data_IF_650255557229
#
_entry.id   IF_650255557229
#
_cell.length_a   1.000
_cell.length_b   1.000
_cell.length_c   1.000
_cell.angle_alpha   90.00
_cell.angle_beta   90.00
_cell.angle_gamma   90.00
#
_symmetry.space_group_name_H-M   'P 1'
#
loop_
_entity.id
_entity.type
_entity.pdbx_description
1 polymer ?
#
# COMPACT_ATOMS: atom_id res chain seq x y z
N UNK A 1 9.64 -34.02 34.78
CA UNK A 1 8.98 -33.04 34.72
C UNK A 1 9.83 -31.47 34.27
N UNK A 2 11.01 -31.02 35.73
CA UNK A 2 11.60 -29.96 35.87
C UNK A 2 12.04 -29.84 34.47
N UNK A 3 12.86 -30.39 33.21
CA UNK A 3 13.28 -30.55 32.28
C UNK A 3 12.30 -29.89 31.06
N UNK A 4 11.12 -30.38 31.03
CA UNK A 4 9.81 -30.45 30.17
C UNK A 4 9.73 -28.95 30.20
N UNK A 5 9.54 -28.59 31.55
CA UNK A 5 9.34 -27.14 32.00
C UNK A 5 9.72 -25.82 31.50
N UNK A 6 11.15 -26.13 31.34
CA UNK A 6 12.33 -25.37 31.34
C UNK A 6 12.30 -25.45 29.58
N UNK A 7 11.81 -26.37 28.81
CA UNK A 7 12.09 -26.36 27.35
C UNK A 7 10.88 -25.79 27.01
N UNK A 8 9.77 -26.13 27.12
CA UNK A 8 8.29 -24.77 27.16
C UNK A 8 8.52 -23.49 27.59
N UNK A 9 9.17 -23.45 27.91
CA UNK A 9 9.34 -21.82 28.93
C UNK A 9 10.15 -21.19 27.82
N UNK A 10 11.67 -21.37 27.24
CA UNK A 10 12.53 -21.53 26.31
C UNK A 10 11.63 -21.03 24.88
N UNK A 11 10.98 -21.78 24.44
CA UNK A 11 10.12 -21.97 23.42
C UNK A 11 9.18 -21.02 23.09
N UNK A 12 8.55 -20.16 24.62
CA UNK A 12 7.65 -19.58 24.97
C UNK A 12 8.26 -18.06 24.73
N UNK A 13 9.57 -18.19 24.89
CA UNK A 13 10.56 -16.65 24.96
C UNK A 13 11.12 -16.31 23.48
N UNK A 14 11.01 -18.06 23.00
CA UNK A 14 11.21 -17.42 21.64
C UNK A 14 10.72 -16.96 20.90
N UNK A 15 9.24 -17.58 20.97
CA UNK A 15 8.01 -16.77 20.44
C UNK A 15 7.77 -15.84 20.22
N UNK A 16 7.97 -15.10 21.77
CA UNK A 16 7.68 -13.50 22.02
C UNK A 16 8.66 -12.21 21.22
N UNK A 17 10.11 -12.95 20.91
CA UNK A 17 11.00 -12.16 20.20
C UNK A 17 10.68 -11.90 18.55
N UNK A 18 9.31 -12.80 18.02
CA UNK A 18 9.52 -12.95 16.76
C UNK A 18 8.69 -11.51 16.22
N UNK A 19 7.77 -10.60 16.86
CA UNK A 19 7.44 -9.44 16.95
C UNK A 19 8.09 -8.46 16.94
N UNK A 20 9.38 -8.34 17.43
CA UNK A 20 10.18 -7.17 17.12
C UNK A 20 11.34 -6.85 15.96
N UNK A 21 11.03 -7.96 14.97
CA UNK A 21 12.09 -8.40 13.69
C UNK A 21 10.59 -7.80 12.86
N UNK A 22 10.02 -7.55 13.21
CA UNK A 22 8.52 -6.48 11.64
C UNK A 22 9.66 -5.04 11.90
N UNK A 23 10.52 -4.71 10.67
CA UNK A 23 11.42 -3.53 10.50
C UNK A 23 9.75 -2.39 10.68
N UNK A 24 10.37 -1.32 11.11
CA UNK A 24 9.12 -0.05 11.42
C UNK A 24 9.53 1.17 9.71
N UNK A 25 8.96 0.72 8.95
CA UNK A 25 8.58 1.48 7.38
C UNK A 25 7.96 2.71 7.97
N UNK A 26 8.31 3.78 7.47
CA UNK A 26 7.73 5.30 7.19
C UNK A 26 6.57 4.38 6.10
N UNK A 27 5.74 5.20 6.73
CA UNK A 27 4.38 5.42 5.27
C UNK A 27 4.65 6.17 4.23
N UNK A 28 3.96 5.03 3.56
CA UNK A 28 4.06 5.63 2.17
C UNK A 28 3.60 6.97 1.71
N UNK A 29 4.03 8.29 1.11
CA UNK A 29 3.29 9.50 0.94
C UNK A 29 2.41 9.50 -0.19
N UNK A 30 1.47 9.37 -0.41
CA UNK A 30 0.40 9.52 -1.82
C UNK A 30 -0.39 10.49 -1.38
N UNK A 31 -0.02 10.79 -3.31
CA UNK A 31 -0.58 12.68 -3.03
C UNK A 31 -1.57 12.52 -4.60
N UNK A 32 -2.51 12.69 -5.06
CA UNK A 32 -3.13 13.47 -6.22
C UNK A 32 -2.35 14.71 -6.80
N UNK A 33 -1.96 14.23 -8.24
CA UNK A 33 -0.98 15.29 -8.99
C UNK A 33 -1.73 14.90 -10.60
N UNK A 34 -2.99 14.72 -10.39
CA UNK A 34 -4.05 14.80 -11.70
C UNK A 34 -5.54 14.34 -11.79
N UNK A 35 -6.30 14.68 -12.49
CA UNK A 35 -7.58 13.67 -12.40
C UNK A 35 -7.96 14.22 -14.07
N UNK A 36 -7.72 13.67 -15.06
CA UNK A 36 -8.27 13.49 -16.23
C UNK A 36 -9.31 12.48 -16.86
N UNK A 37 -10.32 13.58 -17.66
CA UNK A 37 -11.43 12.74 -18.09
C UNK A 37 -11.14 11.87 -18.98
N UNK A 38 -11.62 10.49 -19.23
CA UNK A 38 -11.65 9.43 -20.01
C UNK A 38 -12.56 9.72 -21.13
N UNK A 39 -12.35 8.80 -21.90
CA UNK A 39 -13.57 8.96 -23.04
C UNK A 39 -14.93 8.54 -22.40
N UNK A 40 -15.95 9.09 -22.08
CA UNK A 40 -17.06 8.53 -21.34
C UNK A 40 -17.76 7.85 -22.63
N UNK A 41 -18.30 6.56 -22.10
CA UNK A 41 -18.63 5.40 -22.72
C UNK A 41 -20.53 5.65 -22.08
N UNK A 42 -21.34 6.09 -23.00
CA UNK A 42 -22.95 6.22 -22.78
C UNK A 42 -23.42 7.07 -21.96
N UNK A 43 -23.68 6.96 -20.58
CA UNK A 43 -23.88 7.90 -19.68
C UNK A 43 -22.74 7.45 -18.33
N UNK A 44 -21.93 7.14 -18.40
CA UNK A 44 -20.62 6.96 -17.48
C UNK A 44 -20.06 7.94 -17.33
N UNK A 45 -19.82 8.44 -16.41
CA UNK A 45 -18.73 9.61 -16.46
C UNK A 45 -17.32 8.69 -16.31
N UNK A 46 -16.26 8.99 -16.27
CA UNK A 46 -15.29 8.15 -15.94
C UNK A 46 -13.90 9.06 -15.71
N UNK A 47 -12.87 9.04 -15.05
CA UNK A 47 -11.47 9.77 -14.99
C UNK A 47 -10.43 8.84 -14.51
N UNK A 48 -9.37 8.81 -15.36
CA UNK A 48 -8.10 8.87 -15.00
C UNK A 48 -7.40 9.59 -13.51
N UNK A 49 -7.27 9.09 -12.52
CA UNK A 49 -6.37 9.69 -11.23
C UNK A 49 -5.68 9.39 -11.66
N UNK A 50 -4.66 10.07 -11.63
CA UNK A 50 -2.97 10.08 -11.04
C UNK A 50 -2.53 10.29 -9.76
N UNK A 51 -2.27 9.38 -9.29
CA UNK A 51 -1.54 9.20 -7.81
C UNK A 51 0.18 9.55 -7.64
N UNK A 52 0.27 10.07 -6.77
CA UNK A 52 2.25 10.04 -6.80
C UNK A 52 2.34 9.36 -5.81
N UNK A 53 3.26 8.34 -5.66
CA UNK A 53 3.55 7.42 -4.50
C UNK A 53 5.10 7.76 -4.02
N UNK A 54 5.27 7.73 -2.96
CA UNK A 54 6.94 8.03 -2.78
C UNK A 54 7.28 7.26 -1.75
N UNK A 55 8.08 6.18 -1.81
CA UNK A 55 8.72 5.28 -1.23
C UNK A 55 9.65 5.93 -0.18
N UNK A 56 9.65 6.66 1.10
CA UNK A 56 10.79 6.65 1.92
C UNK A 56 11.74 5.97 2.35
N UNK A 57 11.15 4.44 2.04
CA UNK A 57 11.89 3.98 2.79
C UNK A 57 13.16 2.72 1.73
N UNK A 58 14.40 2.07 2.32
CA UNK A 58 15.25 1.70 2.27
C UNK A 58 15.28 0.25 1.43
N UNK A 59 13.81 0.10 1.67
CA UNK A 59 12.97 -1.29 0.98
C UNK A 59 12.72 -1.55 -0.97
N UNK A 60 12.79 -2.07 -1.11
CA UNK A 60 11.76 -1.81 -2.69
C UNK A 60 10.23 -2.33 -2.52
N UNK A 61 9.10 -1.97 -3.04
CA UNK A 61 7.87 -2.14 -3.31
C UNK A 61 7.23 -2.99 -4.21
N UNK A 62 7.18 -4.16 -4.57
CA UNK A 62 6.66 -4.97 -5.53
C UNK A 62 5.36 -4.96 -5.42
N UNK A 63 4.58 -4.11 -6.32
CA UNK A 63 2.90 -4.35 -6.47
C UNK A 63 2.16 -4.60 -7.52
N UNK A 64 0.96 -5.68 -7.17
CA UNK A 64 0.26 -5.84 -8.49
C UNK A 64 -1.38 -6.13 -7.92
N UNK A 65 -1.34 -5.20 -9.23
CA UNK A 65 -2.84 -4.16 -8.22
C UNK A 65 -2.74 -3.01 -7.48
N UNK A 66 -3.93 -2.22 -7.92
CA UNK A 66 -4.32 -0.86 -7.34
C UNK A 66 -5.44 -0.95 -6.75
N UNK A 67 -5.88 -0.73 -5.57
CA UNK A 67 -7.22 -0.03 -5.12
C UNK A 67 -7.14 1.43 -5.02
N UNK A 68 -8.21 2.11 -5.49
CA UNK A 68 -8.47 3.69 -4.93
C UNK A 68 -9.28 3.69 -4.14
N UNK A 69 -9.53 4.70 -3.24
CA UNK A 69 -10.81 5.06 -2.50
C UNK A 69 -10.27 6.53 -2.56
N UNK A 70 -11.14 7.38 -2.88
CA UNK A 70 -10.72 8.92 -3.00
C UNK A 70 -11.85 9.59 -2.18
N UNK A 71 -11.40 10.48 -0.97
CA UNK A 71 -12.40 11.10 -0.10
C UNK A 71 -12.01 12.63 -0.17
N UNK A 72 -13.17 13.20 0.19
CA UNK A 72 -12.84 14.64 0.54
C UNK A 72 -13.83 15.14 1.36
N UNK A 73 -13.24 16.10 2.21
CA UNK A 73 -14.26 16.05 3.53
C UNK A 73 -14.47 14.99 4.53
N UNK A 74 -14.37 13.84 4.26
CA UNK A 74 -14.53 12.39 4.88
C UNK A 74 -15.65 11.93 3.98
N UNK A 75 -15.86 12.23 3.05
CA UNK A 75 -17.25 11.88 1.91
C UNK A 75 -16.50 11.44 0.89
N UNK A 76 -16.78 10.01 0.67
CA UNK A 76 -16.66 9.86 -0.84
C UNK A 76 -16.96 10.23 -1.63
N UNK A 77 -15.72 10.01 -2.82
CA UNK A 77 -15.85 10.87 -4.14
C UNK A 77 -16.24 9.99 -5.20
N UNK A 78 -14.90 9.13 -4.87
CA UNK A 78 -14.73 7.79 -6.29
C UNK A 78 -13.89 6.44 -5.56
N UNK A 79 -14.23 5.75 -6.37
CA UNK A 79 -13.31 4.18 -5.90
C UNK A 79 -13.26 3.69 -7.31
N UNK A 80 -12.02 2.89 -7.48
CA UNK A 80 -11.83 2.21 -8.37
C UNK A 80 -10.12 1.28 -8.36
N UNK A 81 -9.94 0.06 -9.69
CA UNK A 81 -9.11 -0.36 -9.55
C UNK A 81 -8.72 -0.72 -10.63
N UNK A 82 -7.49 -1.03 -10.69
CA UNK A 82 -6.41 -1.29 -11.93
C UNK A 82 -5.47 -2.31 -11.21
N UNK A 83 -4.68 -2.98 -12.54
CA UNK A 83 -4.13 -4.41 -12.87
C UNK A 83 -2.66 -4.08 -12.82
N UNK A 84 -2.63 -2.82 -13.05
CA UNK A 84 -0.97 -2.27 -12.91
C UNK A 84 -0.12 -3.03 -12.10
N UNK A 85 0.96 -3.46 -12.24
CA UNK A 85 1.85 -3.70 -11.43
C UNK A 85 3.52 -3.67 -11.81
N UNK A 86 4.14 -3.74 -11.03
CA UNK A 86 5.53 -2.81 -10.67
C UNK A 86 6.29 -2.84 -9.54
N UNK A 87 7.51 -2.12 -9.73
CA UNK A 87 8.07 -1.71 -7.95
C UNK A 87 8.62 -0.39 -8.01
N UNK A 88 8.21 -0.01 -6.86
CA UNK A 88 8.60 1.59 -6.71
C UNK A 88 9.98 1.07 -5.71
N UNK A 89 11.54 1.37 -6.60
CA UNK A 89 12.25 1.24 -6.16
C UNK A 89 12.39 2.14 -4.36
N UNK A 90 13.64 1.55 -3.86
CA UNK A 90 13.97 2.61 -2.38
C UNK A 90 14.01 3.96 -2.62
N UNK A 91 13.71 5.16 -1.59
CA UNK A 91 14.01 6.43 -1.75
C UNK A 91 13.42 6.73 -3.47
N UNK A 92 12.44 6.46 -3.74
CA UNK A 92 11.96 6.73 -4.95
C UNK A 92 10.85 7.23 -5.21
N UNK A 93 10.42 7.58 -6.41
CA UNK A 93 8.69 7.94 -6.34
C UNK A 93 8.19 7.23 -8.17
N UNK A 94 6.85 6.92 -7.73
CA UNK A 94 6.30 6.75 -9.32
C UNK A 94 4.63 7.39 -8.87
N UNK A 95 4.45 7.29 -10.28
CA UNK A 95 3.23 7.96 -10.66
C UNK A 95 2.20 6.83 -11.34
N UNK A 96 1.20 6.26 -10.46
CA UNK A 96 0.13 5.04 -10.71
C UNK A 96 -1.14 6.07 -11.57
N UNK A 97 -1.79 5.28 -12.34
CA UNK A 97 -3.33 5.60 -13.07
C UNK A 97 -4.50 4.72 -12.47
N UNK A 98 -4.99 5.14 -11.47
CA UNK A 98 -6.07 4.39 -11.12
C UNK A 98 -7.48 5.28 -12.12
N UNK A 99 -7.79 4.10 -12.96
CA UNK A 99 -9.58 4.58 -13.68
C UNK A 99 -10.37 4.02 -12.56
N UNK A 100 -11.41 5.33 -12.55
CA UNK A 100 -12.83 5.27 -11.80
C UNK A 100 -13.67 6.67 -12.38
#
# INVERSE_FOLDING_TARGET
MRRILALTLSLLLLSLSACALFPNRDPLNINVVGIEPLQSQELEVRFAVKIRVQNPNETAIDYNGVALDLEVNGRPLASGVSDQSGTIARFSEAVLIVPV
#
